data_IF_012141627789
#
_entry.id   IF_012141627789
#
_cell.length_a   1.000
_cell.length_b   1.000
_cell.length_c   1.000
_cell.angle_alpha   90.00
_cell.angle_beta   90.00
_cell.angle_gamma   90.00
#
_symmetry.space_group_name_H-M   'P 1'
#
loop_
_entity.id
_entity.type
_entity.pdbx_description
1 polymer ?
#
# COMPACT_ATOMS: atom_id res chain seq x y z
N UNK A 1 -33.31 -13.11 3.76
CA UNK A 1 -32.13 -12.59 3.19
C UNK A 1 -31.69 -12.99 3.41
N UNK A 2 -30.91 -14.04 2.44
CA UNK A 2 -29.60 -15.36 2.55
C UNK A 2 -28.72 -14.47 1.75
N UNK A 3 -27.38 -13.87 2.62
CA UNK A 3 -26.24 -13.59 2.57
C UNK A 3 -25.13 -14.56 1.77
N UNK A 4 -24.51 -14.57 0.33
CA UNK A 4 -23.75 -15.75 0.46
C UNK A 4 -22.27 -14.97 -0.35
N UNK A 5 -21.39 -14.86 0.53
CA UNK A 5 -19.68 -14.15 -0.33
C UNK A 5 -19.93 -14.72 -1.51
N UNK A 6 -19.29 -13.66 -2.30
CA UNK A 6 -18.63 -14.63 -3.67
C UNK A 6 -17.02 -15.25 -3.63
N UNK A 7 -17.01 -15.88 -3.98
CA UNK A 7 -15.93 -17.12 -4.03
C UNK A 7 -15.22 -16.99 -5.36
N UNK A 8 -13.55 -16.67 -5.81
CA UNK A 8 -12.73 -16.75 -6.58
C UNK A 8 -12.11 -17.77 -6.56
N UNK A 9 -12.07 -18.88 -7.40
CA UNK A 9 -11.69 -20.15 -7.78
C UNK A 9 -10.70 -20.36 -9.43
N UNK A 10 -11.10 -19.04 -10.24
CA UNK A 10 -11.15 -19.30 -11.54
C UNK A 10 -8.78 -19.37 -11.83
N UNK A 11 -8.71 -20.00 -12.80
CA UNK A 11 -6.95 -20.07 -12.87
C UNK A 11 -7.06 -19.28 -13.38
N UNK A 12 -5.85 -18.86 -13.24
CA UNK A 12 -4.75 -17.92 -14.02
C UNK A 12 -4.22 -18.40 -15.45
N UNK A 13 -3.63 -16.98 -16.04
CA UNK A 13 -3.11 -17.83 -17.33
C UNK A 13 -2.23 -18.92 -17.37
N UNK A 14 -1.56 -19.24 -15.98
CA UNK A 14 -1.18 -20.52 -16.27
C UNK A 14 -1.54 -21.38 -15.49
N UNK A 15 -2.67 -21.87 -15.62
CA UNK A 15 -3.75 -22.93 -14.71
C UNK A 15 -3.90 -22.60 -13.39
N UNK A 16 -2.55 -22.10 -12.28
CA UNK A 16 -2.67 -21.70 -11.32
C UNK A 16 -4.12 -20.89 -10.41
N UNK A 17 -4.38 -21.90 -9.68
CA UNK A 17 -6.02 -21.56 -9.17
C UNK A 17 -5.28 -20.98 -7.16
N UNK A 18 -5.98 -20.02 -6.93
CA UNK A 18 -5.63 -19.54 -5.97
C UNK A 18 -6.95 -19.19 -5.11
N UNK A 19 -7.87 -19.89 -4.04
CA UNK A 19 -9.36 -19.90 -3.92
C UNK A 19 -9.03 -18.82 -2.78
N UNK A 20 -10.36 -17.74 -3.13
CA UNK A 20 -10.44 -16.58 -2.00
C UNK A 20 -11.84 -15.86 -2.18
N UNK A 21 -12.14 -15.96 -0.51
CA UNK A 21 -13.13 -14.80 -0.65
C UNK A 21 -13.14 -13.73 -0.97
N UNK A 22 -13.81 -13.23 -1.99
CA UNK A 22 -13.97 -11.90 -2.59
C UNK A 22 -14.47 -10.53 -1.92
N UNK A 23 -13.55 -10.37 -0.42
CA UNK A 23 -13.75 -10.01 0.93
C UNK A 23 -12.12 -9.64 0.65
N UNK A 24 -12.39 -7.85 0.49
CA UNK A 24 -11.38 -7.29 0.36
C UNK A 24 -11.17 -6.10 1.69
N UNK A 25 -10.99 -6.23 2.59
CA UNK A 25 -11.07 -5.66 4.32
C UNK A 25 -10.10 -4.65 3.74
N UNK A 26 -10.57 -3.41 4.88
CA UNK A 26 -10.02 -2.05 4.35
C UNK A 26 -8.64 -2.25 5.82
N UNK A 27 -7.58 -1.29 5.46
CA UNK A 27 -6.81 -1.36 6.87
C UNK A 27 -6.43 0.03 7.30
N UNK A 28 -5.85 0.26 8.60
CA UNK A 28 -5.43 1.26 8.69
C UNK A 28 -4.43 1.22 9.64
N UNK A 29 -3.40 1.85 10.60
CA UNK A 29 -2.93 1.81 11.51
C UNK A 29 -2.96 2.76 12.25
N UNK A 30 -2.69 2.67 13.86
CA UNK A 30 -2.64 3.84 14.30
C UNK A 30 -1.57 4.54 14.05
N UNK A 31 -1.20 6.14 14.29
CA UNK A 31 -0.07 6.78 14.05
C UNK A 31 1.07 6.46 15.19
N UNK A 32 1.23 5.77 16.17
CA UNK A 32 1.79 5.93 16.85
C UNK A 32 2.52 4.42 16.66
N UNK A 33 1.69 3.63 15.53
CA UNK A 33 2.26 2.08 15.27
C UNK A 33 3.81 2.04 14.93
N UNK A 34 4.80 1.15 15.25
CA UNK A 34 6.04 1.58 15.02
C UNK A 34 6.41 1.55 13.26
N UNK A 35 6.07 0.88 12.64
CA UNK A 35 5.88 1.06 11.30
C UNK A 35 5.20 2.93 10.52
N UNK A 36 4.08 3.36 11.06
CA UNK A 36 4.19 4.74 11.20
C UNK A 36 4.83 5.59 10.96
N UNK A 37 5.50 5.58 12.36
CA UNK A 37 6.65 6.29 13.24
C UNK A 37 7.55 5.85 12.43
N UNK A 38 8.43 4.69 11.76
CA UNK A 38 9.52 4.54 10.96
C UNK A 38 9.39 5.33 9.60
N UNK A 39 7.85 5.24 9.09
CA UNK A 39 8.18 5.81 7.63
C UNK A 39 7.69 7.07 8.35
N UNK A 40 7.10 7.95 8.91
CA UNK A 40 7.54 9.24 9.04
C UNK A 40 8.87 9.84 8.90
N UNK A 41 9.37 9.38 9.98
CA UNK A 41 11.04 9.57 10.34
C UNK A 41 11.98 9.38 8.47
N UNK A 42 11.44 8.51 8.08
CA UNK A 42 11.99 8.07 6.87
C UNK A 42 12.23 9.40 5.61
N UNK A 43 10.37 9.49 5.62
CA UNK A 43 9.90 10.89 5.00
C UNK A 43 10.90 12.01 4.92
N UNK A 44 11.27 12.66 6.47
CA UNK A 44 11.77 13.50 7.32
C UNK A 44 13.04 13.86 6.37
N UNK A 45 13.96 11.94 6.64
CA UNK A 45 15.42 12.19 6.58
C UNK A 45 15.83 12.53 5.32
N UNK A 46 14.92 11.84 4.01
CA UNK A 46 15.04 11.87 2.68
C UNK A 46 14.93 13.54 1.96
N UNK A 47 14.00 14.33 3.22
CA UNK A 47 14.06 15.93 2.73
C UNK A 47 12.67 16.12 2.23
N UNK A 48 11.96 14.94 2.27
CA UNK A 48 10.14 15.47 2.42
C UNK A 48 9.63 16.47 3.19
N UNK A 49 8.82 17.27 2.77
CA UNK A 49 8.07 18.59 3.34
C UNK A 49 7.25 17.76 4.55
N UNK A 50 7.25 17.89 5.93
CA UNK A 50 6.31 17.48 6.92
C UNK A 50 4.80 17.21 6.33
N UNK A 51 4.68 16.37 6.55
CA UNK A 51 2.63 16.21 6.32
C UNK A 51 2.66 15.15 7.03
N UNK A 52 1.38 15.21 7.97
CA UNK A 52 0.34 13.53 8.38
C UNK A 52 0.09 12.67 7.21
N UNK A 53 0.29 11.33 7.70
CA UNK A 53 0.27 10.61 7.02
C UNK A 53 -1.65 10.33 6.79
N UNK A 54 -1.91 9.88 5.47
CA UNK A 54 -3.28 9.55 4.82
C UNK A 54 -3.74 8.04 4.74
N UNK A 55 -4.12 8.21 3.98
CA UNK A 55 -5.21 6.97 3.55
C UNK A 55 -5.36 7.02 2.19
N UNK A 56 -4.75 6.13 1.11
CA UNK A 56 -5.55 6.56 -0.36
C UNK A 56 -7.32 5.75 -0.47
N UNK A 57 -7.84 6.03 -1.69
CA UNK A 57 -9.19 6.12 -1.82
C UNK A 57 -9.38 4.87 -2.42
N UNK A 58 -7.91 4.24 -2.80
CA UNK A 58 -8.48 3.09 -3.44
C UNK A 58 -7.67 1.49 -3.47
N UNK A 59 -7.90 0.67 -3.11
CA UNK A 59 -7.65 -0.66 -2.97
C UNK A 59 -6.27 -1.24 -3.20
N UNK A 60 -5.28 -1.77 -2.47
CA UNK A 60 -3.70 -2.30 -3.11
C UNK A 60 -3.89 -4.00 -2.83
N UNK A 61 -2.61 -4.41 -2.65
CA UNK A 61 -2.51 -5.69 -1.83
C UNK A 61 -2.39 -5.48 -0.28
N UNK A 62 -2.38 -4.64 0.14
CA UNK A 62 -2.40 -4.08 1.35
C UNK A 62 -3.54 -5.08 1.89
N UNK A 63 -4.71 -4.82 1.28
CA UNK A 63 -5.99 -5.82 1.98
C UNK A 63 -5.65 -7.39 2.34
N UNK A 64 -4.62 -7.74 1.46
CA UNK A 64 -4.41 -9.10 1.77
C UNK A 64 -3.24 -9.44 3.22
N UNK A 65 -2.24 -8.13 2.76
CA UNK A 65 -1.49 -8.45 4.28
C UNK A 65 -1.47 -7.52 5.64
N UNK A 66 -2.19 -6.94 5.53
CA UNK A 66 -2.97 -6.32 6.54
C UNK A 66 -4.14 -6.64 6.70
N UNK A 67 -5.21 -6.64 6.35
CA UNK A 67 -6.04 -7.44 5.91
C UNK A 67 -6.62 -8.50 6.62
N UNK A 68 -5.95 -9.44 5.86
CA UNK A 68 -6.43 -11.21 6.19
C UNK A 68 -4.78 -11.61 6.84
N UNK A 69 -3.80 -11.62 6.33
CA UNK A 69 -2.92 -12.08 6.97
C UNK A 69 -1.76 -11.01 8.02
N UNK A 70 -2.41 -9.93 8.79
CA UNK A 70 -2.06 -9.36 9.93
C UNK A 70 -0.58 -9.07 9.82
N UNK A 71 -0.03 -8.74 8.81
CA UNK A 71 1.28 -8.18 8.30
C UNK A 71 1.02 -6.40 8.40
N UNK A 72 1.28 -5.70 9.50
CA UNK A 72 1.55 -4.52 9.11
C UNK A 72 2.09 -4.10 7.76
N UNK A 73 1.03 -3.11 7.13
CA UNK A 73 1.23 -2.33 5.53
C UNK A 73 1.30 -1.28 5.63
N UNK A 74 2.23 -0.58 5.27
CA UNK A 74 1.54 1.10 4.41
C UNK A 74 2.13 1.07 3.07
N UNK A 75 1.00 2.21 2.63
CA UNK A 75 1.42 2.72 1.36
C UNK A 75 2.70 3.96 1.42
N UNK A 76 3.59 3.73 0.27
CA UNK A 76 4.25 4.88 0.01
C UNK A 76 4.59 4.48 -1.36
N UNK A 77 4.67 5.73 -2.33
CA UNK A 77 5.04 5.68 -3.46
C UNK A 77 4.92 7.19 -4.46
N UNK A 78 5.43 7.49 -5.66
CA UNK A 78 5.98 8.17 -6.66
C UNK A 78 4.36 8.10 -7.77
N UNK A 79 3.80 9.53 -8.05
CA UNK A 79 2.82 9.80 -8.69
C UNK A 79 1.80 10.13 -8.38
N UNK A 80 0.72 10.44 -8.95
CA UNK A 80 -0.22 10.94 -8.57
C UNK A 80 -2.04 10.08 -8.64
N UNK A 81 -2.33 10.20 -7.45
CA UNK A 81 -3.82 8.81 -7.64
C UNK A 81 -4.57 10.18 -8.81
N UNK A 82 -4.73 11.26 -8.77
CA UNK A 82 -5.74 11.74 -9.92
C UNK A 82 -5.72 11.13 -11.30
N UNK A 83 -4.50 10.71 -11.58
CA UNK A 83 -4.17 10.61 -13.24
C UNK A 83 -3.97 8.79 -13.42
N UNK A 84 -3.83 8.06 -12.00
CA UNK A 84 -3.61 6.94 -12.06
C UNK A 84 -4.94 6.01 -13.07
N UNK A 85 -4.48 5.36 -13.81
CA UNK A 85 -5.04 4.55 -14.50
C UNK A 85 -5.79 4.91 -15.70
N UNK A 86 -5.61 6.52 -16.18
CA UNK A 86 -6.09 6.96 -16.87
C UNK A 86 -5.07 7.33 -18.21
N UNK A 87 -5.03 7.55 -19.53
CA UNK A 87 -3.96 8.20 -20.42
C UNK A 87 -3.16 9.21 -20.48
N UNK A 88 -3.19 9.43 -19.25
CA UNK A 88 -2.29 10.82 -18.73
C UNK A 88 -1.47 10.42 -17.34
N UNK A 89 -1.57 9.20 -16.79
CA UNK A 89 -0.84 8.53 -16.20
C UNK A 89 0.68 8.40 -16.63
N UNK A 90 1.34 9.09 -15.37
CA UNK A 90 2.57 9.42 -15.69
C UNK A 90 3.30 9.83 -14.25
N UNK A 91 4.54 9.64 -13.93
CA UNK A 91 5.60 9.71 -12.88
C UNK A 91 6.97 10.79 -13.02
N UNK A 92 7.27 11.55 -11.67
CA UNK A 92 7.74 11.99 -11.71
C UNK A 92 9.43 11.12 -11.37
N UNK A 93 10.37 11.51 -12.45
CA UNK A 93 11.79 10.86 -12.13
C UNK A 93 12.26 11.21 -10.53
N UNK A 94 12.04 12.28 -10.63
CA UNK A 94 12.54 13.05 -8.77
C UNK A 94 11.59 12.09 -7.56
N UNK A 95 10.38 11.83 -7.77
CA UNK A 95 9.48 11.72 -7.25
C UNK A 95 10.26 9.88 -7.06
N UNK A 96 10.10 8.80 -8.28
CA UNK A 96 10.62 7.96 -8.01
C UNK A 96 12.27 7.50 -7.23
N UNK A 97 13.02 8.85 -7.31
CA UNK A 97 14.26 8.56 -6.46
C UNK A 97 13.71 8.87 -4.88
N UNK A 98 13.11 10.17 -4.92
CA UNK A 98 12.73 9.77 -3.35
C UNK A 98 11.81 8.72 -3.13
N UNK A 99 11.01 7.96 -3.86
CA UNK A 99 10.41 6.88 -3.20
C UNK A 99 11.59 5.57 -2.87
N UNK A 100 12.73 5.55 -3.94
CA UNK A 100 14.05 4.81 -3.72
C UNK A 100 14.27 5.37 -2.15
N UNK A 101 14.56 6.11 -2.11
CA UNK A 101 15.22 6.54 -0.73
C UNK A 101 14.67 6.00 0.33
N UNK A 102 13.44 6.64 0.42
CA UNK A 102 12.34 6.01 1.15
C UNK A 102 12.42 4.27 1.53
N UNK A 103 12.60 3.84 0.53
CA UNK A 103 12.52 2.21 0.81
C UNK A 103 13.85 1.63 1.06
N UNK A 104 14.78 2.28 0.78
CA UNK A 104 16.45 2.38 1.37
C UNK A 104 16.00 2.18 2.45
N UNK A 105 16.16 3.35 2.86
CA UNK A 105 16.06 3.78 3.97
C UNK A 105 15.39 2.93 5.48
N UNK A 106 14.06 3.12 5.42
CA UNK A 106 12.43 2.41 6.08
C UNK A 106 13.47 1.03 6.76
N UNK A 107 13.89 0.30 6.58
CA UNK A 107 13.55 -1.12 7.14
C UNK A 107 14.88 -0.89 8.21
N UNK A 108 15.70 0.18 8.20
CA UNK A 108 16.74 0.65 9.44
C UNK A 108 16.26 1.12 10.86
N UNK A 109 15.31 1.76 10.26
CA UNK A 109 14.25 2.59 11.18
C UNK A 109 13.14 2.20 11.34
N UNK A 110 12.36 0.96 11.67
CA UNK A 110 11.98 -0.19 11.66
C UNK A 110 12.54 -0.78 13.16
N UNK A 111 11.46 -0.61 14.39
CA UNK A 111 11.94 -1.07 16.00
C UNK A 111 11.21 -2.48 16.22
#
# INVERSE_FOLDING_TARGET
VKLEELFYDEPSYTGFVFPVDKYFPAWALEENHPLVNASQEARKLIGLPDAQSGKWNFSTNGIYWAGKAGIPSIGFGPGDEETAHTVNDSVSLEDMVKATEFYALLPSLIK
#
